data_IF_379738395465
#
_entry.id   IF_379738395465
#
_cell.length_a   1.000
_cell.length_b   1.000
_cell.length_c   1.000
_cell.angle_alpha   90.00
_cell.angle_beta   90.00
_cell.angle_gamma   90.00
#
_symmetry.space_group_name_H-M   'P 1'
#
loop_
_entity.id
_entity.type
_entity.pdbx_description
1 polymer ?
#
# COMPACT_ATOMS: atom_id res chain seq x y z
N UNK A 1 -0.89 12.35 25.84
CA UNK A 1 -2.05 12.25 25.75
C UNK A 1 -1.82 10.65 24.79
N UNK A 2 -2.42 10.22 25.51
CA UNK A 2 -2.54 8.35 24.89
C UNK A 2 -3.73 8.99 23.71
N UNK A 3 -3.56 8.54 22.26
CA UNK A 3 -4.64 8.16 20.98
C UNK A 3 -4.72 6.96 21.51
N UNK A 4 -6.11 6.26 21.93
CA UNK A 4 -6.33 5.23 21.56
C UNK A 4 -6.13 5.05 20.55
N UNK A 5 -5.16 3.66 20.06
CA UNK A 5 -5.29 2.93 19.02
C UNK A 5 -6.78 2.75 18.29
N UNK A 6 -7.54 3.26 17.39
CA UNK A 6 -8.48 2.25 17.32
C UNK A 6 -8.40 1.40 16.57
N UNK A 7 -8.27 0.17 16.94
CA UNK A 7 -9.12 -1.38 16.33
C UNK A 7 -8.76 -1.14 15.06
N UNK A 8 -7.85 -1.99 14.46
CA UNK A 8 -7.61 -1.60 12.60
C UNK A 8 -9.16 -2.57 12.75
N UNK A 9 -9.73 -1.87 11.04
CA UNK A 9 -11.05 -2.08 10.50
C UNK A 9 -10.38 -3.29 9.68
N UNK A 10 -11.59 -4.26 9.65
CA UNK A 10 -11.21 -5.53 8.69
C UNK A 10 -10.57 -5.37 7.73
N UNK A 11 -11.16 -4.43 6.65
CA UNK A 11 -10.23 -3.75 5.32
C UNK A 11 -8.69 -3.69 5.93
N UNK A 12 -8.71 -3.04 6.35
CA UNK A 12 -7.19 -2.70 6.89
C UNK A 12 -6.08 -3.87 7.57
N UNK A 13 -6.68 -4.81 8.03
CA UNK A 13 -6.26 -6.22 8.54
C UNK A 13 -5.99 -7.14 7.17
N UNK A 14 -7.10 -6.93 6.21
CA UNK A 14 -7.08 -7.57 5.04
C UNK A 14 -5.41 -7.24 4.16
N UNK A 15 -5.87 -6.09 4.24
CA UNK A 15 -4.36 -5.23 3.29
C UNK A 15 -2.88 -5.34 3.95
N UNK A 16 -2.73 -5.53 5.20
CA UNK A 16 -1.87 -5.93 6.19
C UNK A 16 -1.46 -6.94 5.77
N UNK A 17 -2.21 -8.01 5.89
CA UNK A 17 -1.85 -9.75 5.50
C UNK A 17 -1.33 -9.63 4.10
N UNK A 18 -2.11 -8.96 3.72
CA UNK A 18 -1.51 -8.74 1.93
C UNK A 18 -0.17 -8.31 1.87
N UNK A 19 -0.36 -7.28 2.33
CA UNK A 19 1.28 -6.89 2.53
C UNK A 19 2.42 -7.35 2.85
N UNK A 20 1.89 -8.07 3.78
CA UNK A 20 2.60 -9.14 4.85
C UNK A 20 3.87 -10.44 3.90
N UNK A 21 2.43 -10.52 2.74
CA UNK A 21 2.97 -11.78 2.15
C UNK A 21 3.85 -11.72 0.85
N UNK A 22 3.79 -10.15 0.64
CA UNK A 22 4.87 -9.44 -0.39
C UNK A 22 5.86 -9.83 -0.12
N UNK A 23 7.46 -10.42 -0.92
CA UNK A 23 8.74 -10.17 -0.96
C UNK A 23 9.10 -8.69 0.16
N UNK A 24 10.44 -8.40 0.16
CA UNK A 24 10.77 -7.13 0.41
C UNK A 24 11.36 -6.33 -0.85
N UNK A 25 11.79 -6.66 -2.11
CA UNK A 25 11.69 -5.85 -2.88
C UNK A 25 10.36 -5.57 -3.34
N UNK A 26 9.11 -6.47 -3.49
CA UNK A 26 7.48 -5.83 -3.81
C UNK A 26 7.30 -4.86 -2.61
N UNK A 27 7.50 -5.17 -1.76
CA UNK A 27 7.03 -3.96 -0.28
C UNK A 27 7.59 -3.04 -0.42
N UNK A 28 8.78 -2.23 -0.92
CA UNK A 28 9.50 -1.59 -1.02
C UNK A 28 8.74 -0.50 -2.49
N UNK A 29 8.80 -1.41 -3.49
CA UNK A 29 7.86 -0.87 -4.95
C UNK A 29 6.41 -0.34 -4.42
N UNK A 30 5.44 -1.34 -3.54
CA UNK A 30 4.31 -0.45 -2.71
C UNK A 30 4.43 1.01 -2.48
N UNK A 31 5.44 0.91 -1.41
CA UNK A 31 5.72 1.77 -0.51
C UNK A 31 5.94 3.28 -0.95
N UNK A 32 6.94 2.84 -2.45
CA UNK A 32 7.16 3.95 -3.85
C UNK A 32 5.77 4.51 -4.09
N UNK A 33 5.07 3.70 -4.39
CA UNK A 33 3.96 3.87 -5.53
C UNK A 33 2.37 4.44 -4.36
N UNK A 34 2.62 3.76 -3.40
CA UNK A 34 1.75 4.88 -2.34
C UNK A 34 2.49 5.97 -2.17
N UNK A 35 3.12 6.48 -1.96
CA UNK A 35 4.13 7.39 -1.25
C UNK A 35 4.34 8.71 -2.59
N UNK A 36 3.85 8.28 -3.67
CA UNK A 36 4.12 9.23 -4.73
C UNK A 36 2.87 9.45 -5.07
N UNK A 37 1.71 8.72 -4.33
CA UNK A 37 0.14 9.37 -4.63
C UNK A 37 -0.49 9.81 -3.26
N UNK A 38 0.48 9.90 -2.23
CA UNK A 38 -0.01 10.89 -1.49
C UNK A 38 0.97 11.87 -1.31
N UNK A 39 2.20 12.08 -2.30
CA UNK A 39 2.56 13.44 -2.71
C UNK A 39 2.09 14.32 -3.50
N UNK A 40 0.69 13.31 -3.89
CA UNK A 40 0.48 13.89 -5.71
C UNK A 40 1.55 13.96 -6.99
N UNK A 41 2.40 13.32 -6.68
CA UNK A 41 3.05 12.74 -7.81
C UNK A 41 2.90 11.43 -8.81
N UNK A 42 1.78 11.24 -8.52
CA UNK A 42 1.34 10.16 -9.26
C UNK A 42 -0.94 10.70 -8.80
N UNK A 43 -1.30 10.55 -10.02
CA UNK A 43 -2.94 10.28 -10.39
C UNK A 43 -3.23 9.16 -9.87
N UNK A 44 -4.53 8.99 -9.56
CA UNK A 44 -5.55 7.80 -8.93
C UNK A 44 -5.21 6.26 -9.89
N UNK A 45 -5.26 7.32 -11.50
CA UNK A 45 -4.77 5.98 -12.81
C UNK A 45 -3.36 5.37 -12.67
N UNK A 46 -2.56 6.37 -12.84
CA UNK A 46 -1.18 6.00 -12.59
C UNK A 46 -1.21 4.62 -11.54
N UNK A 47 -1.42 5.14 -10.49
CA UNK A 47 -0.73 4.65 -8.95
C UNK A 47 -1.41 2.84 -9.28
N UNK A 48 -3.53 3.36 -10.07
CA UNK A 48 -3.66 1.82 -9.84
C UNK A 48 -3.00 1.12 -11.31
N UNK A 49 -2.15 1.87 -12.17
CA UNK A 49 -1.72 0.82 -13.34
C UNK A 49 -0.19 0.43 -12.72
N UNK A 50 0.48 1.25 -11.84
CA UNK A 50 1.69 0.88 -10.88
C UNK A 50 1.70 -0.66 -10.30
N UNK A 51 0.75 -0.30 -9.45
CA UNK A 51 -0.08 -1.26 -8.53
C UNK A 51 -0.34 -2.95 -9.18
N UNK A 52 -1.06 -2.72 -10.52
CA UNK A 52 -1.38 -3.82 -11.02
C UNK A 52 -0.18 -4.45 -11.68
N UNK A 53 0.82 -3.44 -12.73
CA UNK A 53 2.23 -3.96 -12.99
C UNK A 53 3.19 -4.78 -11.82
N UNK A 54 2.69 -4.97 -10.24
CA UNK A 54 3.54 -5.45 -9.43
C UNK A 54 2.90 -6.98 -9.07
N UNK A 55 1.22 -6.97 -9.43
CA UNK A 55 0.73 -7.97 -9.78
C UNK A 55 1.16 -9.16 -10.49
N UNK A 56 1.47 -8.46 -11.67
CA UNK A 56 1.79 -9.48 -12.90
C UNK A 56 3.01 -10.11 -13.55
N UNK A 57 3.75 -10.14 -12.01
CA UNK A 57 5.50 -10.48 -12.80
C UNK A 57 5.49 -11.09 -11.18
#
# INVERSE_FOLDING_TARGET
MSNPQQPLSPEEISLLELFERLDAVQQERVYAIVTDRIEGRASHAEFQERLRALSAG
#
